data_IF_395153072357
#
_entry.id   IF_395153072357
#
_cell.length_a   1.000
_cell.length_b   1.000
_cell.length_c   1.000
_cell.angle_alpha   90.00
_cell.angle_beta   90.00
_cell.angle_gamma   90.00
#
_symmetry.space_group_name_H-M   'P 1'
#
loop_
_entity.id
_entity.type
_entity.pdbx_description
1 polymer ?
#
# COMPACT_ATOMS: atom_id res chain seq x y z
N UNK A 1 -12.34 16.15 -2.27
CA UNK A 1 -11.14 16.18 -2.26
C UNK A 1 -10.73 17.12 -3.44
N UNK A 2 -9.51 17.34 -2.87
CA UNK A 2 -8.95 18.36 -3.95
C UNK A 2 -8.00 17.43 -4.93
N UNK A 3 -8.09 18.13 -5.89
CA UNK A 3 -6.85 17.40 -6.80
C UNK A 3 -5.58 16.67 -6.39
N UNK A 4 -5.13 17.74 -5.43
CA UNK A 4 -3.63 17.52 -4.98
C UNK A 4 -3.73 16.82 -4.13
N UNK A 5 -4.66 16.13 -3.09
CA UNK A 5 -5.06 15.51 -1.71
C UNK A 5 -4.89 14.10 -2.75
N UNK A 6 -5.55 14.26 -3.70
CA UNK A 6 -5.60 12.90 -4.68
C UNK A 6 -4.97 11.99 -4.78
N UNK A 7 -3.80 13.45 -5.50
CA UNK A 7 -2.50 12.97 -6.42
C UNK A 7 -1.66 12.35 -4.94
N UNK A 8 -1.27 13.17 -3.61
CA UNK A 8 -0.20 13.04 -2.78
C UNK A 8 -1.48 11.63 -1.96
N UNK A 9 -2.12 11.19 -1.79
CA UNK A 9 -2.48 10.33 -1.35
C UNK A 9 -2.25 8.64 -2.25
N UNK A 10 -2.26 8.65 -3.52
CA UNK A 10 -1.84 7.93 -4.59
C UNK A 10 -0.21 7.45 -4.30
N UNK A 11 0.66 8.90 -4.44
CA UNK A 11 1.98 8.97 -4.13
C UNK A 11 2.53 8.31 -3.08
N UNK A 12 1.48 8.48 -2.19
CA UNK A 12 2.01 8.01 -0.95
C UNK A 12 1.22 6.55 -0.50
N UNK A 13 0.53 6.18 -1.19
CA UNK A 13 -0.06 4.61 -1.29
C UNK A 13 1.32 3.78 -2.20
N UNK A 14 1.32 4.28 -3.95
CA UNK A 14 2.82 3.66 -4.52
C UNK A 14 4.05 3.60 -3.41
N UNK A 15 4.34 4.74 -2.64
CA UNK A 15 5.51 4.48 -1.47
C UNK A 15 5.82 3.86 -0.80
N UNK A 16 4.16 3.68 -0.35
CA UNK A 16 4.18 1.97 0.93
C UNK A 16 4.19 0.71 0.36
N UNK A 17 3.66 1.15 -1.01
CA UNK A 17 4.25 -0.13 -1.71
C UNK A 17 5.59 -0.81 -2.12
N UNK A 18 6.38 0.41 -2.69
CA UNK A 18 7.55 0.05 -2.88
C UNK A 18 8.65 -0.32 -1.58
N UNK A 19 7.99 0.22 -0.26
CA UNK A 19 8.83 0.14 1.20
C UNK A 19 8.21 -1.19 2.03
N UNK A 20 7.50 -1.90 0.97
CA UNK A 20 6.71 -3.04 1.68
C UNK A 20 7.86 -4.33 0.72
N UNK A 21 8.04 -3.94 -0.42
CA UNK A 21 9.01 -5.01 -1.18
C UNK A 21 10.27 -4.48 -0.61
N UNK A 22 10.94 -3.56 -0.07
CA UNK A 22 12.32 -3.74 0.73
C UNK A 22 12.03 -4.48 1.39
N UNK A 23 11.01 -4.54 2.16
CA UNK A 23 10.97 -5.36 3.48
C UNK A 23 10.67 -7.11 3.39
N UNK A 24 10.24 -7.35 2.10
CA UNK A 24 9.75 -8.93 1.59
C UNK A 24 11.51 -8.84 1.18
N UNK A 25 12.19 -8.25 0.83
CA UNK A 25 13.84 -8.23 0.43
C UNK A 25 14.41 -8.72 1.82
N UNK A 26 14.42 -7.70 2.91
CA UNK A 26 14.80 -7.79 3.96
C UNK A 26 14.42 -9.35 4.77
N UNK A 27 13.27 -9.93 4.74
CA UNK A 27 12.77 -11.08 5.00
C UNK A 27 12.12 -10.72 6.27
N UNK A 28 11.28 -9.71 6.42
CA UNK A 28 10.58 -8.99 7.31
C UNK A 28 8.92 -8.94 6.76
N UNK A 29 8.66 -9.93 6.54
CA UNK A 29 7.02 -9.99 5.79
C UNK A 29 6.14 -9.59 6.97
N UNK A 30 5.81 -9.22 8.20
CA UNK A 30 4.74 -8.92 9.05
C UNK A 30 5.32 -7.08 8.40
N UNK A 31 6.35 -6.47 8.63
CA UNK A 31 6.61 -5.02 8.15
C UNK A 31 6.48 -4.82 6.83
N UNK A 32 6.33 -5.61 5.82
CA UNK A 32 6.22 -5.61 4.67
C UNK A 32 4.11 -5.14 4.46
N UNK A 33 3.50 -6.62 5.15
CA UNK A 33 1.98 -7.03 5.43
C UNK A 33 1.86 -5.47 6.12
N UNK A 34 1.95 -5.26 6.96
CA UNK A 34 1.66 -3.56 7.67
C UNK A 34 1.78 -2.54 6.81
N UNK A 35 3.03 -2.29 5.82
CA UNK A 35 3.15 -1.06 4.75
C UNK A 35 1.94 -1.20 3.96
N UNK A 36 1.83 -2.68 3.16
CA UNK A 36 0.65 -2.49 2.21
C UNK A 36 -1.20 -2.40 2.65
N UNK A 37 -1.10 -2.80 4.21
CA UNK A 37 -2.63 -2.73 4.45
C UNK A 37 -2.58 -0.80 4.57
N UNK A 38 -1.30 -0.16 5.08
CA UNK A 38 -1.14 1.02 4.93
C UNK A 38 -1.59 1.82 3.80
N UNK A 39 -0.79 1.29 2.36
CA UNK A 39 -1.25 1.43 1.29
C UNK A 39 -2.25 1.54 0.81
N UNK A 40 -2.96 0.60 1.69
CA UNK A 40 -4.61 0.54 0.87
C UNK A 40 -5.48 1.51 1.65
N UNK A 41 -5.46 1.87 2.61
CA UNK A 41 -5.84 3.06 3.37
C UNK A 41 -5.64 4.43 2.83
N UNK A 42 -4.17 4.60 2.49
CA UNK A 42 -3.85 5.76 1.32
C UNK A 42 -4.62 5.92 -0.31
N UNK A 43 -4.68 4.07 -0.68
CA UNK A 43 -5.67 4.20 -1.98
C UNK A 43 -6.95 5.02 -1.98
N UNK A 44 -7.36 4.19 -0.73
CA UNK A 44 -9.14 4.53 -0.77
C UNK A 44 -9.39 5.78 -0.48
N UNK A 45 -8.11 6.53 -0.02
CA UNK A 45 -8.61 8.04 0.61
C UNK A 45 -8.43 8.48 -0.89
N UNK A 46 -7.84 8.32 -1.35
CA UNK A 46 -7.32 8.82 -2.87
C UNK A 46 -8.82 8.40 -3.94
N UNK A 47 -9.44 7.92 -3.49
CA UNK A 47 -11.33 6.83 -4.26
C UNK A 47 -9.89 5.83 -5.18
N UNK A 48 -9.13 5.30 -5.09
CA UNK A 48 -8.47 4.21 -5.97
C UNK A 48 -8.25 2.70 -6.15
N UNK A 49 -9.73 2.46 -5.93
CA UNK A 49 -10.70 0.93 -5.44
C UNK A 49 -9.68 -0.15 -6.10
N UNK A 50 -9.11 0.25 -7.19
CA UNK A 50 -8.09 -0.71 -7.88
C UNK A 50 -6.65 -1.14 -7.35
N UNK A 51 -6.13 0.16 -7.41
CA UNK A 51 -4.74 0.21 -6.20
C UNK A 51 -5.03 -0.44 -4.91
N UNK A 52 -6.21 -0.24 -4.15
CA UNK A 52 -6.31 -0.61 -2.68
C UNK A 52 -6.68 -1.81 -2.92
N UNK A 53 -7.35 -2.27 -3.70
CA UNK A 53 -7.32 -4.09 -4.16
C UNK A 53 -6.26 -5.03 -4.17
N UNK A 54 -5.64 -4.13 -5.08
CA UNK A 54 -4.52 -4.86 -4.98
C UNK A 54 -3.00 -4.93 -4.23
N UNK A 55 -3.06 -4.07 -3.75
CA UNK A 55 -2.60 -3.75 -2.14
C UNK A 55 -2.78 -4.89 -1.23
N UNK A 56 -4.60 -5.09 -0.85
CA UNK A 56 -4.99 -6.54 -0.35
C UNK A 56 -4.15 -7.10 -0.41
N UNK A 57 -4.65 -7.90 -1.79
CA UNK A 57 -3.97 -8.83 -2.60
C UNK A 57 -3.00 -9.29 -1.77
N UNK A 58 -2.05 -8.11 -2.28
CA UNK A 58 -0.78 -8.79 -1.99
C UNK A 58 -0.18 -8.77 -0.05
N UNK A 59 -0.94 -7.78 0.48
CA UNK A 59 -1.25 -7.93 1.91
C UNK A 59 -1.60 -10.09 2.52
N UNK A 60 -2.76 -10.03 1.73
CA UNK A 60 -3.31 -11.33 2.33
C UNK A 60 -2.39 -12.29 2.26
N UNK A 61 -1.30 -12.27 0.67
CA UNK A 61 -0.40 -13.30 0.25
C UNK A 61 0.22 -13.91 1.23
N UNK A 62 1.23 -12.53 1.95
CA UNK A 62 2.15 -12.71 2.68
C UNK A 62 1.80 -13.56 4.17
N UNK A 63 1.71 -15.08 3.82
CA UNK A 63 1.70 -15.87 5.25
C UNK A 63 2.64 -15.63 6.10
N UNK A 64 2.01 -15.39 7.46
CA UNK A 64 3.00 -15.51 8.72
C UNK A 64 3.49 -16.96 8.73
#
# INVERSE_FOLDING_TARGET
MSKQLIEFANKKGDYYCELAEEHMRSREPNKAKSLLLSAVEWYNKAGNGEKAQMAQKKADAIQE
#
